data_IF_399408470157
#
_entry.id   IF_399408470157
#
_cell.length_a   1.000
_cell.length_b   1.000
_cell.length_c   1.000
_cell.angle_alpha   90.00
_cell.angle_beta   90.00
_cell.angle_gamma   90.00
#
_symmetry.space_group_name_H-M   'P 1'
#
loop_
_entity.id
_entity.type
_entity.pdbx_description
1 polymer ?
#
# COMPACT_ATOMS: atom_id res chain seq x y z
N UNK A 1 29.06 11.32 27.48
CA UNK A 1 27.64 12.29 26.45
C UNK A 1 26.87 11.09 26.39
N UNK A 2 26.05 10.82 27.32
CA UNK A 2 25.42 9.45 26.77
C UNK A 2 23.96 9.57 26.04
N UNK A 3 23.86 10.76 25.62
CA UNK A 3 22.27 10.75 25.49
C UNK A 3 21.90 9.83 23.91
N UNK A 4 22.58 9.11 23.16
CA UNK A 4 22.63 8.31 22.40
C UNK A 4 21.24 7.11 22.30
N UNK A 5 21.59 6.60 23.92
CA UNK A 5 20.91 5.07 23.72
C UNK A 5 19.33 4.84 24.20
N UNK A 6 19.08 6.61 24.47
CA UNK A 6 17.30 6.51 25.12
C UNK A 6 16.92 7.04 23.70
N UNK A 7 17.11 8.06 23.04
CA UNK A 7 16.36 8.95 21.62
C UNK A 7 15.83 7.93 21.35
N UNK A 8 16.65 6.31 20.62
CA UNK A 8 16.18 5.59 19.83
C UNK A 8 14.70 4.68 19.85
N UNK A 9 14.69 4.30 20.69
CA UNK A 9 13.46 3.39 21.64
C UNK A 9 12.25 4.97 21.99
N UNK A 10 12.49 5.71 22.09
CA UNK A 10 11.37 7.01 22.65
C UNK A 10 11.04 6.91 20.76
N UNK A 11 11.44 7.37 20.21
CA UNK A 11 11.33 7.47 18.71
C UNK A 11 9.96 6.17 18.31
N UNK A 12 11.14 5.55 18.20
CA UNK A 12 9.99 3.99 17.67
C UNK A 12 8.84 4.14 18.37
N UNK A 13 8.38 4.26 20.09
CA UNK A 13 7.74 4.14 20.61
C UNK A 13 6.44 5.13 20.20
N UNK A 14 7.04 6.00 19.74
CA UNK A 14 6.61 7.28 19.64
C UNK A 14 5.52 7.28 18.17
N UNK A 15 6.49 6.48 17.05
CA UNK A 15 6.00 6.11 16.01
C UNK A 15 4.59 4.85 16.56
N UNK A 16 4.95 4.10 17.01
CA UNK A 16 4.03 3.02 17.53
C UNK A 16 2.83 3.18 17.39
N UNK A 17 2.48 4.59 18.95
CA UNK A 17 1.50 5.56 19.18
C UNK A 17 0.83 5.84 18.19
N UNK A 18 1.36 6.87 16.94
CA UNK A 18 1.09 7.21 15.85
C UNK A 18 0.39 6.41 15.17
N UNK A 19 0.33 5.08 15.05
CA UNK A 19 -0.21 4.38 14.40
C UNK A 19 -0.76 3.33 15.09
N UNK A 20 -1.15 3.70 16.29
CA UNK A 20 -1.69 2.74 16.97
C UNK A 20 -3.52 2.28 17.13
N UNK A 21 -3.97 3.10 15.89
CA UNK A 21 -5.11 3.12 15.11
C UNK A 21 -5.71 1.60 14.48
N UNK A 22 -4.31 1.55 13.93
CA UNK A 22 -4.19 0.01 13.50
C UNK A 22 -4.64 -1.33 13.87
N UNK A 23 -4.38 -1.22 15.37
CA UNK A 23 -4.67 -2.17 16.70
C UNK A 23 -6.13 -2.38 17.05
N UNK A 24 -7.05 -1.46 16.75
CA UNK A 24 -8.45 -1.20 17.31
C UNK A 24 -8.92 -2.36 16.50
N UNK A 25 -10.30 -2.47 16.98
CA UNK A 25 -11.21 -3.69 16.73
C UNK A 25 -11.76 -3.00 15.27
N UNK A 26 -11.55 -4.11 14.06
CA UNK A 26 -12.37 -3.55 13.11
C UNK A 26 -13.20 -2.45 12.67
N UNK A 27 -14.17 -2.17 13.20
CA UNK A 27 -15.40 -1.38 13.59
C UNK A 27 -15.13 0.14 13.76
N UNK A 28 -13.85 -0.12 14.44
CA UNK A 28 -13.29 1.32 15.07
C UNK A 28 -12.30 1.32 13.31
N UNK A 29 -11.25 0.43 13.16
CA UNK A 29 -10.07 0.53 12.32
C UNK A 29 -10.65 0.69 10.94
N UNK A 30 -11.66 0.11 10.29
CA UNK A 30 -11.91 0.75 9.12
C UNK A 30 -12.67 2.03 8.94
N UNK A 31 -13.35 2.55 9.76
CA UNK A 31 -13.69 3.85 9.59
C UNK A 31 -12.67 4.83 9.43
N UNK A 32 -11.67 4.60 10.43
CA UNK A 32 -10.22 5.18 10.42
C UNK A 32 -9.33 5.45 8.85
N UNK A 33 -9.60 4.18 8.60
CA UNK A 33 -9.15 4.26 6.92
C UNK A 33 -9.68 4.82 6.53
N UNK A 34 -10.88 4.84 5.97
CA UNK A 34 -11.76 5.26 5.54
C UNK A 34 -12.26 7.04 5.61
N UNK A 35 -11.87 7.74 6.72
CA UNK A 35 -11.46 9.35 6.90
C UNK A 35 -9.81 9.73 6.48
N UNK A 36 -8.98 9.05 6.71
CA UNK A 36 -7.76 9.12 6.21
C UNK A 36 -7.42 9.07 4.55
N UNK A 37 -8.35 7.98 4.05
CA UNK A 37 -8.83 8.27 2.68
C UNK A 37 -9.33 9.49 2.25
N UNK A 38 -10.09 9.65 3.06
CA UNK A 38 -11.13 10.99 2.20
C UNK A 38 -10.35 12.36 2.66
N UNK A 39 -9.17 12.34 3.50
CA UNK A 39 -8.46 13.40 3.67
C UNK A 39 -7.28 13.17 2.50
N UNK A 40 -6.82 12.05 1.96
CA UNK A 40 -5.76 11.73 0.98
C UNK A 40 -6.88 12.39 -0.76
N UNK A 41 -7.92 11.62 -0.20
CA UNK A 41 -8.85 12.22 -1.78
C UNK A 41 -9.17 13.36 -2.40
N UNK A 42 -8.99 14.59 -0.81
CA UNK A 42 -9.16 15.64 -1.13
C UNK A 42 -7.62 16.50 -1.07
N UNK A 43 -6.85 16.02 -0.55
CA UNK A 43 -5.42 16.34 -1.03
C UNK A 43 -5.30 16.30 -2.71
N UNK A 44 -5.30 14.98 -3.26
CA UNK A 44 -5.06 14.73 -4.55
C UNK A 44 -6.09 15.59 -5.62
N UNK A 45 -7.14 16.16 -4.91
CA UNK A 45 -8.34 16.97 -6.16
C UNK A 45 -7.64 18.30 -5.95
N UNK A 46 -6.90 18.19 -4.77
CA UNK A 46 -6.19 19.76 -4.70
C UNK A 46 -4.82 19.69 -5.33
N UNK A 47 -4.32 19.06 -5.65
CA UNK A 47 -2.89 18.69 -6.58
C UNK A 47 -3.32 18.97 -8.11
N UNK A 48 -4.58 17.76 -8.14
CA UNK A 48 -5.07 17.61 -9.76
C UNK A 48 -5.58 19.84 -10.40
N UNK A 49 -6.58 20.18 -9.40
CA UNK A 49 -7.06 21.42 -9.97
C UNK A 49 -5.63 22.69 -9.48
N UNK A 50 -4.76 22.79 -8.76
CA UNK A 50 -3.96 23.68 -8.36
C UNK A 50 -2.95 23.51 -9.25
N UNK A 51 -1.91 22.20 -9.02
CA UNK A 51 -0.79 22.25 -9.31
C UNK A 51 -1.17 21.27 -11.09
N UNK A 52 -1.96 21.16 -11.69
CA UNK A 52 -2.18 20.23 -13.07
C UNK A 52 -1.52 19.25 -12.80
N UNK A 53 -1.66 18.58 -12.02
CA UNK A 53 -0.17 16.95 -11.40
C UNK A 53 -1.66 16.26 -11.49
N UNK A 54 -1.67 14.84 -12.57
CA UNK A 54 -1.90 13.49 -11.92
C UNK A 54 -1.56 13.28 -10.23
N UNK A 55 -2.63 12.92 -9.65
CA UNK A 55 -2.16 12.55 -8.47
C UNK A 55 -1.96 11.24 -7.98
N UNK A 56 -1.17 10.31 -7.17
CA UNK A 56 -0.62 8.89 -6.65
C UNK A 56 -1.84 8.16 -6.67
N UNK A 57 -1.82 7.12 -7.24
CA UNK A 57 -2.92 6.24 -7.06
C UNK A 57 -3.50 5.99 -5.28
N UNK A 58 -3.12 6.26 -4.40
CA UNK A 58 -3.40 6.78 -3.32
C UNK A 58 -4.53 7.83 -3.07
N UNK A 59 -4.15 9.06 -3.72
CA UNK A 59 -4.65 10.15 -3.67
C UNK A 59 -5.57 10.23 -4.58
N UNK A 60 -6.11 9.45 -5.17
CA UNK A 60 -7.03 9.37 -6.54
C UNK A 60 -8.20 8.61 -5.95
N UNK A 61 -9.62 9.59 -6.13
CA UNK A 61 -10.58 8.98 -5.94
C UNK A 61 -11.16 7.69 -6.73
N UNK A 62 -10.60 7.85 -8.25
CA UNK A 62 -11.20 7.39 -9.06
C UNK A 62 -10.92 5.51 -8.46
N UNK A 63 -9.83 5.29 -8.01
CA UNK A 63 -8.99 4.44 -7.33
C UNK A 63 -9.37 4.12 -5.59
N UNK A 64 -10.64 4.32 -5.51
CA UNK A 64 -10.93 3.97 -3.88
C UNK A 64 -11.63 2.95 -4.08
N UNK A 65 -11.24 1.88 -4.70
CA UNK A 65 -11.95 0.53 -4.77
C UNK A 65 -10.45 -0.46 -4.45
N UNK A 66 -9.26 0.54 -4.55
CA UNK A 66 -8.43 -0.11 -4.76
C UNK A 66 -7.16 -0.03 -3.13
N UNK A 67 -8.36 0.53 -2.48
CA UNK A 67 -8.00 0.84 -0.56
C UNK A 67 -7.86 -0.09 0.06
N UNK A 68 -8.56 -1.42 0.09
CA UNK A 68 -7.76 -2.49 0.62
C UNK A 68 -7.02 -3.10 0.21
N UNK A 69 -6.41 -2.95 -0.78
CA UNK A 69 -4.75 -3.59 -1.21
C UNK A 69 -3.96 -2.68 -0.94
N UNK A 70 -3.82 -1.59 -1.24
CA UNK A 70 -2.86 -0.50 -0.38
C UNK A 70 -3.09 -0.80 1.37
N UNK A 71 -4.04 -1.15 1.89
CA UNK A 71 -3.99 -0.81 3.55
C UNK A 71 -2.97 -2.16 3.97
N UNK A 72 -3.38 -3.29 3.44
CA UNK A 72 -2.69 -4.59 3.54
C UNK A 72 -1.05 -4.30 2.81
N UNK A 73 -0.78 -3.86 2.19
CA UNK A 73 0.55 -3.07 1.86
C UNK A 73 1.15 -2.45 3.31
N UNK A 74 0.34 -1.57 3.66
CA UNK A 74 0.80 -0.40 5.18
C UNK A 74 0.85 -1.28 5.96
N UNK A 75 0.11 -2.60 6.68
CA UNK A 75 0.12 -3.18 7.59
C UNK A 75 0.92 -4.16 7.54
N UNK A 76 1.69 -4.89 6.25
CA UNK A 76 2.90 -5.99 5.86
C UNK A 76 4.35 -4.88 5.95
N UNK A 77 4.19 -3.60 5.70
CA UNK A 77 5.47 -3.33 5.30
C UNK A 77 6.14 -1.75 6.42
N UNK A 78 5.02 -1.02 7.23
CA UNK A 78 4.71 -0.23 8.27
C UNK A 78 4.81 -0.85 9.46
N UNK A 79 3.70 -1.29 9.88
CA UNK A 79 3.22 -1.77 10.90
C UNK A 79 3.38 -3.14 11.33
N UNK A 80 4.18 -4.23 10.51
CA UNK A 80 4.39 -5.47 11.02
C UNK A 80 6.06 -4.81 11.88
N UNK A 81 6.34 -4.19 10.83
CA UNK A 81 8.24 -4.05 10.96
C UNK A 81 8.10 -3.19 12.59
N UNK A 82 6.91 -2.28 12.79
CA UNK A 82 6.80 -1.27 14.38
C UNK A 82 6.29 -1.81 15.46
N UNK A 83 5.22 -3.07 15.10
CA UNK A 83 5.25 -3.72 16.20
C UNK A 83 6.00 -5.25 16.30
N UNK A 84 6.52 -5.68 15.46
CA UNK A 84 7.15 -7.03 15.57
C UNK A 84 8.70 -7.24 15.29
N UNK A 85 9.18 -6.28 14.05
CA UNK A 85 10.74 -6.22 14.19
C UNK A 85 11.47 -4.92 14.99
N UNK A 86 10.56 -4.22 15.43
CA UNK A 86 10.99 -2.84 15.94
C UNK A 86 11.16 -3.13 17.53
N UNK A 87 10.81 -4.02 18.46
CA UNK A 87 10.95 -4.63 19.22
C UNK A 87 12.04 -5.59 19.60
N UNK A 88 12.20 -6.22 18.54
CA UNK A 88 13.40 -7.57 18.19
C UNK A 88 14.87 -6.68 18.17
N UNK A 89 14.90 -5.47 17.08
CA UNK A 89 15.65 -4.60 16.70
C UNK A 89 17.17 -4.21 18.08
N UNK A 90 16.38 -3.88 18.80
CA UNK A 90 17.49 -3.84 19.92
C UNK A 90 18.30 -4.51 20.69
N UNK A 91 17.95 -5.86 20.50
CA UNK A 91 18.19 -7.00 21.10
C UNK A 91 19.52 -7.40 20.47
N UNK A 92 19.68 -7.63 19.12
CA UNK A 92 20.39 -8.25 18.14
C UNK A 92 21.34 -7.19 18.33
N UNK A 93 21.46 -6.08 18.50
CA UNK A 93 22.18 -4.71 18.19
C UNK A 93 22.96 -5.19 19.92
N UNK A 94 22.20 -4.67 20.69
CA UNK A 94 22.67 -5.10 22.08
C UNK A 94 23.78 -6.51 22.54
N UNK A 95 23.29 -7.43 21.42
CA UNK A 95 24.23 -8.60 21.61
C UNK A 95 25.45 -8.36 20.59
N UNK A 96 24.96 -7.51 19.53
CA UNK A 96 26.62 -6.93 19.09
C UNK A 96 27.42 -6.56 19.57
N UNK A 97 26.73 -5.21 20.35
CA UNK A 97 27.49 -4.17 21.59
C UNK A 97 28.30 -4.89 22.84
N UNK A 98 27.70 -6.04 23.52
CA UNK A 98 28.14 -6.74 24.05
C UNK A 98 29.26 -7.44 24.07
N UNK A 99 29.22 -8.05 22.85
CA UNK A 99 30.37 -9.09 21.68
C UNK A 99 31.33 -8.17 21.67
N UNK A 100 31.09 -6.88 21.04
CA UNK A 100 32.39 -5.96 21.04
C UNK A 100 33.21 -5.68 21.82
N UNK A 101 31.99 -5.65 23.21
CA UNK A 101 32.67 -5.39 24.85
C UNK A 101 33.39 -6.37 25.35
N UNK A 102 32.92 -7.93 24.94
CA UNK A 102 33.73 -8.56 25.29
C UNK A 102 35.41 -9.15 24.22
N UNK A 103 35.62 -8.83 23.52
CA UNK A 103 36.96 -8.73 22.13
C UNK A 103 37.36 -7.69 22.84
N UNK A 104 37.23 -6.70 23.71
CA UNK A 104 38.27 -5.95 23.96
C UNK A 104 38.71 -5.32 26.01
N UNK A 105 39.12 -6.47 26.49
CA UNK A 105 39.30 -6.69 27.83
C UNK A 105 39.89 -5.23 28.40
N UNK A 106 40.04 -4.23 27.67
CA UNK A 106 41.51 -3.39 27.95
C UNK A 106 40.99 -1.79 28.66
N UNK A 107 39.87 -1.45 28.32
CA UNK A 107 39.12 -0.07 28.76
C UNK A 107 38.49 -0.18 29.83
N UNK A 108 38.94 0.77 30.61
CA UNK A 108 38.82 0.89 31.95
C UNK A 108 37.34 1.01 33.03
N UNK A 109 37.02 -0.06 33.67
CA UNK A 109 36.32 0.01 34.10
C UNK A 109 35.45 1.38 35.42
N UNK A 110 35.60 2.56 34.91
CA UNK A 110 35.25 3.36 35.36
C UNK A 110 34.56 4.30 35.10
N UNK A 111 33.29 4.06 34.27
CA UNK A 111 31.77 4.72 34.10
C UNK A 111 31.19 3.90 33.23
N UNK A 112 29.98 3.34 34.25
CA UNK A 112 28.77 3.34 34.09
C UNK A 112 28.24 1.84 34.87
N UNK A 113 28.61 1.86 36.05
CA UNK A 113 27.51 0.99 37.14
C UNK A 113 26.19 1.39 37.07
N UNK A 114 25.03 1.05 37.00
CA UNK A 114 24.23 0.87 36.77
C UNK A 114 23.68 -0.26 37.84
N UNK A 115 23.25 0.62 38.58
CA UNK A 115 22.89 -0.48 40.25
C UNK A 115 21.52 -1.38 39.76
N UNK A 116 21.49 -2.16 41.45
CA UNK A 116 20.64 -3.33 41.05
C UNK A 116 18.84 -2.45 40.90
N UNK A 117 19.22 -1.27 40.36
CA UNK A 117 17.46 -0.56 40.10
C UNK A 117 17.57 -0.12 38.75
N UNK A 118 18.29 -0.59 37.83
CA UNK A 118 18.09 -0.14 36.36
C UNK A 118 17.89 -1.33 35.02
N UNK A 119 16.58 -1.80 35.31
CA UNK A 119 16.20 -2.46 34.41
C UNK A 119 16.09 -1.88 32.84
N UNK A 120 17.21 -2.69 32.41
CA UNK A 120 17.50 -1.60 30.79
C UNK A 120 15.93 -2.11 30.19
N UNK A 121 15.72 -0.93 29.22
CA UNK A 121 13.87 -0.59 28.42
C UNK A 121 14.10 -1.99 28.16
N UNK A 122 14.93 -2.86 27.50
CA UNK A 122 14.89 -4.12 26.97
C UNK A 122 14.38 -5.33 27.68
N UNK A 123 14.39 -4.92 29.22
CA UNK A 123 13.61 -6.15 30.25
C UNK A 123 12.78 -5.36 30.28
N UNK A 124 12.43 -3.89 29.94
CA UNK A 124 11.07 -3.27 30.20
C UNK A 124 9.69 -3.88 29.06
N UNK A 125 10.66 -3.87 27.74
CA UNK A 125 10.34 -4.50 26.38
C UNK A 125 10.13 -6.02 26.41
N UNK A 126 10.41 -6.54 26.86
CA UNK A 126 10.42 -8.04 27.02
C UNK A 126 9.33 -8.17 28.11
N UNK A 127 9.00 -7.65 28.90
CA UNK A 127 7.89 -7.59 30.49
C UNK A 127 6.76 -6.86 29.43
N UNK A 128 6.80 -6.17 28.10
CA UNK A 128 5.62 -5.80 27.94
C UNK A 128 4.83 -7.35 26.45
N UNK A 129 6.03 -7.70 26.36
CA UNK A 129 5.69 -8.96 25.27
C UNK A 129 4.37 -9.54 25.16
N UNK A 130 3.69 -9.93 26.88
CA UNK A 130 2.11 -10.49 26.88
C UNK A 130 1.37 -9.44 26.27
N UNK A 131 1.95 -7.85 26.78
CA UNK A 131 1.25 -7.00 27.09
C UNK A 131 0.62 -6.09 25.58
N UNK A 132 1.61 -6.44 24.64
CA UNK A 132 1.25 -6.03 23.15
C UNK A 132 0.75 -6.82 22.46
N UNK A 133 0.44 -8.34 22.93
CA UNK A 133 0.37 -9.54 21.71
C UNK A 133 -1.74 -8.76 21.65
N UNK A 134 -2.21 -8.57 22.74
CA UNK A 134 -3.39 -8.09 21.82
C UNK A 134 -3.34 -6.97 20.66
N UNK A 135 -2.32 -6.43 20.81
CA UNK A 135 -2.01 -5.15 19.68
C UNK A 135 -1.88 -5.90 18.22
N UNK A 136 -0.85 -6.94 18.41
CA UNK A 136 -0.68 -7.38 17.26
C UNK A 136 -1.37 -8.90 17.00
N UNK A 137 -1.88 -8.96 17.59
CA UNK A 137 -3.34 -10.02 17.73
C UNK A 137 -4.71 -8.85 16.47
N UNK A 138 -4.89 -7.79 16.81
CA UNK A 138 -5.47 -6.68 16.53
C UNK A 138 -5.11 -6.38 14.88
N UNK A 139 -3.72 -5.88 15.01
CA UNK A 139 -3.36 -6.03 13.37
C UNK A 139 -3.13 -7.12 12.53
N UNK A 140 -3.16 -7.73 12.83
CA UNK A 140 -2.85 -9.62 12.63
C UNK A 140 -4.47 -9.66 11.93
N UNK A 141 -5.74 -9.54 12.41
CA UNK A 141 -7.00 -9.67 12.16
C UNK A 141 -7.44 -8.46 11.40
N UNK A 142 -6.90 -7.22 11.69
CA UNK A 142 -7.52 -6.20 10.64
C UNK A 142 -6.66 -6.67 9.23
N UNK A 143 -5.73 -7.04 9.19
CA UNK A 143 -5.07 -7.35 7.70
C UNK A 143 -5.67 -8.61 7.05
N UNK A 144 -6.06 -9.47 7.74
CA UNK A 144 -6.79 -10.75 7.58
C UNK A 144 -8.39 -9.92 6.60
N UNK A 145 -9.24 -9.57 7.89
CA UNK A 145 -9.91 -7.84 7.24
C UNK A 145 -9.74 -7.72 5.96
N UNK A 146 -8.82 -6.75 5.67
CA UNK A 146 -8.35 -6.53 4.60
C UNK A 146 -8.14 -6.84 3.23
N UNK A 147 -7.52 -8.11 3.63
CA UNK A 147 -7.01 -9.17 2.37
C UNK A 147 -8.14 -9.48 1.95
N UNK A 148 -9.15 -10.34 3.00
CA UNK A 148 -10.41 -10.64 2.16
C UNK A 148 -11.24 -9.52 1.20
N UNK A 149 -11.05 -8.25 1.67
CA UNK A 149 -11.91 -7.66 0.84
C UNK A 149 -11.32 -7.23 -0.40
N UNK A 150 -9.53 -6.97 -0.59
CA UNK A 150 -9.03 -6.73 -1.50
C UNK A 150 -8.86 -7.98 -2.33
N UNK A 151 -9.06 -9.41 -1.74
CA UNK A 151 -9.80 -10.56 -2.91
C UNK A 151 -10.88 -10.56 -3.45
N UNK A 152 -12.03 -9.62 -2.82
CA UNK A 152 -13.29 -9.77 -3.43
C UNK A 152 -13.02 -8.95 -4.87
N UNK A 153 -12.57 -7.90 -4.26
CA UNK A 153 -12.14 -6.60 -5.10
C UNK A 153 -11.46 -7.46 -6.89
N UNK A 154 -10.35 -8.11 -6.28
CA UNK A 154 -9.08 -8.37 -7.34
C UNK A 154 -10.16 -9.72 -8.34
N UNK A 155 -10.98 -10.28 -7.67
CA UNK A 155 -11.94 -11.27 -8.03
C UNK A 155 -13.21 -10.88 -8.89
N UNK A 156 -13.79 -9.66 -8.43
CA UNK A 156 -14.42 -8.58 -9.40
C UNK A 156 -13.45 -7.98 -10.24
N UNK A 157 -12.68 -7.58 -10.58
CA UNK A 157 -11.85 -6.74 -11.37
C UNK A 157 -11.90 -7.82 -12.53
N UNK A 158 -11.48 -9.38 -12.65
CA UNK A 158 -11.06 -10.71 -13.12
C UNK A 158 -12.17 -10.54 -14.28
N UNK A 159 -13.67 -10.65 -12.80
CA UNK A 159 -14.78 -10.94 -14.05
C UNK A 159 -15.44 -9.68 -15.16
N UNK A 160 -15.31 -9.09 -14.75
CA UNK A 160 -15.17 -7.47 -15.56
C UNK A 160 -14.40 -7.65 -16.74
N UNK A 161 -12.80 -7.65 -16.43
CA UNK A 161 -12.23 -7.73 -17.57
C UNK A 161 -12.08 -8.56 -18.45
N UNK A 162 -12.76 -10.10 -18.07
CA UNK A 162 -13.23 -11.44 -19.01
C UNK A 162 -14.60 -10.98 -19.22
N UNK A 163 -15.63 -10.52 -19.08
CA UNK A 163 -16.78 -9.69 -19.86
C UNK A 163 -16.49 -8.94 -20.75
N UNK A 164 -15.64 -7.55 -20.44
CA UNK A 164 -14.97 -6.98 -21.15
C UNK A 164 -14.53 -7.75 -22.82
N UNK A 165 -13.77 -7.87 -22.68
CA UNK A 165 -12.96 -8.94 -23.45
C UNK A 165 -13.76 -9.81 -24.52
N UNK A 166 -14.69 -10.25 -23.60
CA UNK A 166 -16.22 -11.15 -24.68
C UNK A 166 -16.57 -9.90 -25.19
N UNK A 167 -16.91 -8.50 -24.91
CA UNK A 167 -17.73 -7.40 -25.52
C UNK A 167 -17.14 -6.87 -26.84
N UNK A 168 -15.68 -6.67 -26.41
CA UNK A 168 -14.89 -6.46 -27.37
C UNK A 168 -14.38 -7.34 -28.26
N UNK A 169 -14.44 -8.43 -28.24
CA UNK A 169 -14.50 -9.81 -29.27
C UNK A 169 -15.56 -9.78 -30.19
N UNK A 170 -16.78 -9.75 -29.60
CA UNK A 170 -18.20 -9.37 -30.21
C UNK A 170 -18.31 -8.25 -30.74
N UNK A 171 -17.99 -6.80 -30.37
CA UNK A 171 -18.13 -5.76 -31.20
C UNK A 171 -16.64 -6.11 -32.72
N UNK A 172 -16.01 -6.70 -32.05
CA UNK A 172 -15.03 -6.66 -33.46
C UNK A 172 -15.16 -7.89 -34.11
N UNK A 173 -16.20 -8.63 -33.85
CA UNK A 173 -17.05 -9.58 -34.80
C UNK A 173 -18.08 -8.98 -35.68
N UNK A 174 -18.92 -8.42 -35.52
CA UNK A 174 -19.10 -7.57 -35.81
C UNK A 174 -19.09 -6.77 -36.58
N UNK A 175 -17.91 -5.63 -36.71
CA UNK A 175 -17.71 -5.06 -37.37
C UNK A 175 -16.75 -6.03 -39.32
N UNK A 176 -16.58 -6.91 -38.43
CA UNK A 176 -15.78 -8.03 -39.37
C UNK A 176 -17.25 -8.25 -40.06
N UNK A 177 -18.19 -8.59 -39.82
CA UNK A 177 -19.47 -9.23 -40.65
C UNK A 177 -19.92 -8.01 -41.56
N UNK A 178 -20.32 -6.69 -41.28
CA UNK A 178 -20.74 -5.85 -41.87
C UNK A 178 -19.36 -5.46 -43.23
N UNK A 179 -18.61 -5.41 -43.19
CA UNK A 179 -17.49 -5.05 -44.44
C UNK A 179 -17.63 -6.40 -45.39
N UNK A 180 -17.87 -7.15 -45.10
CA UNK A 180 -18.86 -8.69 -46.05
C UNK A 180 -19.48 -8.50 -46.77
N UNK A 181 -20.55 -7.35 -46.66
CA UNK A 181 -22.09 -7.40 -47.22
C UNK A 181 -21.99 -6.38 -48.64
N UNK A 182 -20.70 -5.85 -48.99
CA UNK A 182 -20.76 -5.35 -50.42
C UNK A 182 -19.57 -6.20 -50.99
N UNK A 183 -19.38 -6.69 -52.11
CA UNK A 183 -18.24 -7.42 -52.68
C UNK A 183 -17.55 -6.68 -53.57
N UNK A 184 -15.97 -6.47 -53.22
CA UNK A 184 -15.20 -5.53 -54.01
C UNK A 184 -14.79 -6.48 -55.29
N UNK A 185 -16.20 -5.82 -56.11
CA UNK A 185 -15.64 -5.85 -57.83
C UNK A 185 -16.37 -5.16 -58.59
N UNK A 186 -15.99 -4.12 -59.09
CA UNK A 186 -16.38 -3.55 -59.80
C UNK A 186 -15.65 -2.11 -60.07
N UNK A 187 -14.21 -2.31 -60.09
CA UNK A 187 -13.06 -1.57 -60.78
C UNK A 187 -12.43 -2.08 -61.68
N UNK A 188 -13.14 -2.36 -62.83
CA UNK A 188 -12.23 -1.90 -64.02
C UNK A 188 -13.22 -1.02 -64.97
N UNK A 189 -12.52 0.02 -65.61
CA UNK A 189 -13.25 0.95 -66.36
C UNK A 189 -14.06 1.22 -67.65
N UNK A 190 -14.77 1.01 -68.24
CA UNK A 190 -13.65 2.57 -69.08
C UNK A 190 -14.70 3.75 -69.11
N UNK A 191 -14.34 4.64 -69.70
CA UNK A 191 -14.39 6.03 -70.41
C UNK A 191 -14.88 7.38 -69.48
N UNK A 192 -14.38 8.16 -69.85
CA UNK A 192 -14.10 9.76 -69.78
C UNK A 192 -16.10 10.31 -70.50
N UNK A 193 -17.28 9.91 -70.38
CA UNK A 193 -18.09 10.55 -70.75
C UNK A 193 -17.97 12.07 -70.86
N UNK A 194 -17.23 12.47 -72.04
CA UNK A 194 -17.38 13.72 -72.68
C UNK A 194 -19.00 14.53 -72.46
N UNK A 195 -19.36 15.39 -72.13
CA UNK A 195 -20.66 16.05 -72.13
C UNK A 195 -20.52 17.10 -73.85
N UNK A 196 -21.07 16.44 -74.46
CA UNK A 196 -20.87 17.20 -75.65
C UNK A 196 -22.39 17.00 -76.74
N UNK A 197 -23.40 18.21 -76.87
CA UNK A 197 -24.05 17.98 -77.68
C UNK A 197 -25.58 17.71 -77.14
N UNK A 198 -25.81 18.47 -76.71
CA UNK A 198 -27.91 18.73 -77.39
C UNK A 198 -28.26 19.02 -78.68
N UNK A 199 -28.93 18.23 -79.28
CA UNK A 199 -30.26 19.34 -80.23
C UNK A 199 -31.39 18.69 -79.96
N UNK A 200 -32.55 19.56 -80.37
CA UNK A 200 -32.79 20.82 -80.39
C UNK A 200 -33.77 21.44 -80.35
#
# INVERSE_FOLDING_TARGET
MHCGGVLVPRAMMMTACDLSAITKPWEVQSKVALLVAAEFWEQGDLERTVLQQNPIPMMDRNKADELPKLQVGFIDFVCTFVYKVGPLLPQAQQDVFDDIRNENPGTDQHTLDLGPGSSSLFQEFSRFHEEITPMLDGITNNRKEWKALADEYDEKMKALEEEKQKQQAATQGLQKGVGKLYPPDLASGPHRWSYSGFPT
#
